data_IF_912421547231
#
_entry.id   IF_912421547231
#
_cell.length_a   1.000
_cell.length_b   1.000
_cell.length_c   1.000
_cell.angle_alpha   90.00
_cell.angle_beta   90.00
_cell.angle_gamma   90.00
#
_symmetry.space_group_name_H-M   'P 1'
#
loop_
_entity.id
_entity.type
_entity.pdbx_description
1 polymer ?
#
# COMPACT_ATOMS: atom_id res chain seq x y z
N UNK A 1 -29.33 0.17 5.30
CA UNK A 1 -28.78 -1.17 4.86
C UNK A 1 -27.50 -1.01 6.23
N UNK A 2 -27.80 -1.77 7.13
CA UNK A 2 -26.67 -2.47 8.38
C UNK A 2 -25.84 -2.62 8.00
N UNK A 3 -24.73 -2.33 8.08
CA UNK A 3 -23.32 -3.07 7.65
C UNK A 3 -23.11 -3.88 8.76
N UNK A 4 -22.73 -5.16 8.61
CA UNK A 4 -22.21 -5.73 10.13
C UNK A 4 -21.13 -5.76 10.23
N UNK A 5 -20.91 -5.31 11.72
CA UNK A 5 -19.94 -4.25 12.53
C UNK A 5 -18.82 -5.62 12.50
N UNK A 6 -19.07 -6.99 12.27
CA UNK A 6 -18.08 -7.78 11.90
C UNK A 6 -17.08 -7.47 10.81
N UNK A 7 -18.21 -7.52 9.66
CA UNK A 7 -17.63 -6.82 8.15
C UNK A 7 -16.45 -5.97 7.75
N UNK A 8 -17.14 -4.98 8.64
CA UNK A 8 -15.97 -3.54 8.77
C UNK A 8 -14.76 -3.97 9.61
N UNK A 9 -14.99 -4.84 11.03
CA UNK A 9 -13.82 -5.08 11.42
C UNK A 9 -12.98 -5.45 10.73
N UNK A 10 -13.49 -6.80 9.79
CA UNK A 10 -12.58 -7.44 9.49
C UNK A 10 -11.42 -7.10 8.25
N UNK A 11 -12.59 -6.13 7.30
CA UNK A 11 -12.16 -5.47 6.46
C UNK A 11 -10.81 -4.68 6.55
N UNK A 12 -11.06 -3.81 8.03
CA UNK A 12 -10.32 -3.01 8.56
C UNK A 12 -8.98 -4.14 9.05
N UNK A 13 -9.00 -5.07 9.52
CA UNK A 13 -8.34 -6.00 9.70
C UNK A 13 -7.05 -6.56 8.59
N UNK A 14 -7.95 -6.86 7.30
CA UNK A 14 -7.07 -6.71 6.09
C UNK A 14 -6.61 -5.83 5.44
N UNK A 15 -6.80 -4.31 5.88
CA UNK A 15 -6.06 -3.24 5.15
C UNK A 15 -4.92 -3.57 6.10
N UNK A 16 -4.81 -3.31 7.85
CA UNK A 16 -3.51 -3.30 8.03
C UNK A 16 -2.61 -4.36 7.76
N UNK A 17 -3.59 -5.58 7.54
CA UNK A 17 -2.23 -6.74 6.61
C UNK A 17 -1.64 -5.87 5.33
N UNK A 18 -2.53 -5.47 4.14
CA UNK A 18 -1.90 -4.85 3.32
C UNK A 18 -0.60 -4.18 4.21
N UNK A 19 -0.90 -3.17 4.68
CA UNK A 19 -0.12 -1.82 4.96
C UNK A 19 1.43 -2.56 5.62
N UNK A 20 0.85 -3.61 7.09
CA UNK A 20 2.06 -4.53 7.41
C UNK A 20 2.89 -5.09 6.42
N UNK A 21 2.32 -5.50 4.79
CA UNK A 21 2.97 -6.49 4.08
C UNK A 21 4.15 -5.25 2.99
N UNK A 22 3.15 -4.32 2.78
CA UNK A 22 3.50 -3.42 2.31
C UNK A 22 5.19 -2.35 3.09
N UNK A 23 4.77 -2.61 4.33
CA UNK A 23 6.59 -1.86 4.91
C UNK A 23 6.98 -2.63 5.12
N UNK A 24 7.10 -3.97 5.66
CA UNK A 24 7.95 -5.23 5.27
C UNK A 24 8.97 -5.08 4.24
N UNK A 25 7.52 -4.93 2.89
CA UNK A 25 8.53 -4.92 1.82
C UNK A 25 9.32 -3.70 1.86
N UNK A 26 9.03 -2.43 2.03
CA UNK A 26 10.01 -1.39 2.02
C UNK A 26 11.41 -1.54 2.69
N UNK A 27 10.95 -1.79 3.82
CA UNK A 27 12.22 -2.13 4.91
C UNK A 27 13.23 -3.18 4.32
N UNK A 28 12.98 -4.28 3.40
CA UNK A 28 13.53 -5.31 3.23
C UNK A 28 14.56 -5.12 1.99
N UNK A 29 13.70 -4.08 1.21
CA UNK A 29 14.30 -3.40 0.18
C UNK A 29 15.61 -1.99 0.46
N UNK A 30 15.36 -1.46 1.82
CA UNK A 30 16.01 -0.67 2.18
C UNK A 30 17.40 -1.07 2.60
N UNK A 31 17.86 -2.41 3.48
CA UNK A 31 18.40 -3.18 3.67
C UNK A 31 19.07 -4.03 2.70
N UNK A 32 18.37 -4.47 1.86
CA UNK A 32 19.00 -4.87 0.39
C UNK A 32 19.92 -3.45 -0.08
N UNK A 33 18.77 -2.60 0.08
CA UNK A 33 19.88 -1.07 -1.25
C UNK A 33 20.98 -0.80 -0.27
N UNK A 34 21.04 -1.30 1.07
CA UNK A 34 22.44 -0.49 2.27
C UNK A 34 23.24 -1.68 2.21
N UNK A 35 22.61 -2.95 1.61
CA UNK A 35 24.40 -4.57 2.35
C UNK A 35 24.37 -4.82 1.09
N UNK A 36 23.54 -4.25 -0.23
CA UNK A 36 23.83 -5.13 -1.37
C UNK A 36 23.60 -6.79 -1.26
N UNK A 37 22.68 -7.31 -0.42
CA UNK A 37 22.56 -8.82 -0.10
C UNK A 37 21.61 -9.23 -0.92
N UNK A 38 22.00 -9.86 -2.44
CA UNK A 38 21.11 -10.31 -3.45
C UNK A 38 19.81 -10.95 -2.84
N UNK A 39 20.59 -12.24 -1.79
CA UNK A 39 19.92 -13.09 -1.60
C UNK A 39 18.03 -12.41 -0.77
N UNK A 40 17.97 -11.34 -0.64
CA UNK A 40 16.98 -10.70 0.16
C UNK A 40 15.94 -10.29 -1.01
N UNK A 41 16.58 -10.17 -2.50
CA UNK A 41 15.21 -9.96 -3.71
C UNK A 41 14.32 -10.65 -3.78
N UNK A 42 14.63 -12.17 -3.81
CA UNK A 42 13.35 -13.58 -3.81
C UNK A 42 12.74 -13.21 -2.50
N UNK A 43 12.75 -12.89 -1.65
CA UNK A 43 11.67 -12.32 -0.34
C UNK A 43 11.15 -10.99 -0.27
N UNK A 44 11.48 -9.75 -1.02
CA UNK A 44 11.15 -8.53 -1.72
C UNK A 44 9.92 -9.22 -2.38
N UNK A 45 10.27 -9.70 -3.71
CA UNK A 45 9.04 -10.16 -4.23
C UNK A 45 8.20 -10.96 -3.69
N UNK A 46 8.55 -11.65 -2.66
CA UNK A 46 7.85 -12.56 -1.71
C UNK A 46 6.75 -12.43 -1.14
N UNK A 47 6.92 -10.98 -0.42
CA UNK A 47 6.03 -10.04 0.25
C UNK A 47 4.97 -9.38 -0.70
N UNK A 48 5.50 -8.92 -1.83
CA UNK A 48 4.95 -8.22 -2.83
C UNK A 48 3.77 -9.30 -3.23
N UNK A 49 3.79 -10.37 -3.81
CA UNK A 49 2.90 -11.58 -4.34
C UNK A 49 1.72 -11.67 -2.81
N UNK A 50 2.41 -11.58 -1.67
CA UNK A 50 1.52 -11.98 -0.93
C UNK A 50 0.48 -10.93 -0.15
N UNK A 51 1.33 -9.43 -0.41
CA UNK A 51 0.66 -8.39 -0.36
C UNK A 51 -0.42 -8.26 -1.55
N UNK A 52 -0.65 -8.62 -3.10
CA UNK A 52 -1.40 -8.64 -3.70
C UNK A 52 -2.73 -10.12 -3.54
N UNK A 53 -1.97 -11.13 -3.49
CA UNK A 53 -2.99 -11.87 -2.45
C UNK A 53 -3.73 -11.03 -1.63
N UNK A 54 -3.00 -10.82 -0.70
CA UNK A 54 -4.31 -10.23 0.52
C UNK A 54 -5.12 -8.75 -0.41
N UNK A 55 -4.90 -8.27 -1.22
CA UNK A 55 -5.96 -7.25 -1.54
C UNK A 55 -6.87 -7.81 -3.14
N UNK A 56 -6.30 -9.39 -3.39
CA UNK A 56 -7.51 -10.07 -3.91
C UNK A 56 -8.36 -11.02 -2.95
N UNK A 57 -8.33 -11.31 -1.77
CA UNK A 57 -9.47 -11.52 -0.59
C UNK A 57 -9.53 -10.65 -0.17
N UNK A 58 -9.37 -8.84 -0.45
CA UNK A 58 -10.18 -7.90 0.10
C UNK A 58 -11.13 -7.80 -0.78
N UNK A 59 -11.25 -7.89 -1.86
CA UNK A 59 -12.15 -7.41 -3.17
C UNK A 59 -12.82 -8.71 -3.22
N UNK A 60 -12.51 -9.91 -3.03
CA UNK A 60 -13.75 -10.63 -2.52
C UNK A 60 -14.36 -10.98 -1.39
N UNK A 61 -14.34 -10.55 -0.47
CA UNK A 61 -15.05 -9.63 0.78
C UNK A 61 -15.78 -9.15 0.68
N UNK A 62 -15.73 -8.09 -0.43
CA UNK A 62 -16.39 -6.48 -0.91
C UNK A 62 -17.42 -7.02 -1.88
N UNK A 63 -17.28 -8.27 -2.46
CA UNK A 63 -17.84 -8.73 -3.82
C UNK A 63 -17.89 -7.90 -4.84
N UNK A 64 -16.67 -7.27 -4.91
CA UNK A 64 -16.19 -6.37 -6.19
C UNK A 64 -15.88 -7.53 -7.03
N UNK A 65 -16.64 -7.72 -8.08
CA UNK A 65 -16.58 -8.75 -8.89
C UNK A 65 -15.51 -7.94 -10.32
N UNK A 66 -14.91 -8.49 -10.68
CA UNK A 66 -14.01 -8.10 -12.22
C UNK A 66 -15.26 -8.70 -13.11
N UNK A 67 -16.38 -7.82 -13.90
CA UNK A 67 -17.20 -8.20 -14.74
C UNK A 67 -16.14 -7.29 -16.23
N UNK A 68 -15.21 -8.54 -16.64
CA UNK A 68 -14.22 -8.16 -17.65
C UNK A 68 -12.74 -8.06 -18.04
N UNK A 69 -12.02 -8.73 -18.47
CA UNK A 69 -10.18 -8.19 -17.98
C UNK A 69 -9.50 -9.28 -19.00
N UNK A 70 -10.39 -10.44 -19.93
CA UNK A 70 -9.50 -11.09 -20.41
C UNK A 70 -8.38 -10.52 -21.46
N UNK A 71 -7.40 -9.63 -21.22
CA UNK A 71 -6.50 -8.95 -21.94
C UNK A 71 -5.25 -7.94 -20.86
N UNK A 72 -4.01 -7.79 -21.76
CA UNK A 72 -3.10 -7.27 -21.22
C UNK A 72 -3.44 -6.30 -20.39
N UNK A 73 -4.92 -5.35 -19.96
CA UNK A 73 -4.90 -4.34 -19.38
C UNK A 73 -5.46 -4.63 -18.12
N UNK A 74 -4.28 -3.81 -17.21
CA UNK A 74 -5.33 -3.98 -15.45
C UNK A 74 -6.71 -3.50 -15.11
N UNK A 75 -7.62 -4.60 -14.44
CA UNK A 75 -8.70 -4.22 -14.25
C UNK A 75 -9.02 -3.29 -13.15
N UNK A 76 -10.39 -2.32 -12.95
CA UNK A 76 -10.70 -1.41 -12.23
C UNK A 76 -9.98 -0.97 -11.22
N UNK A 77 -10.02 -2.59 -10.43
CA UNK A 77 -9.76 -2.90 -9.16
C UNK A 77 -8.40 -2.48 -8.71
N UNK A 78 -7.69 -2.80 -9.86
CA UNK A 78 -6.05 -2.68 -9.53
C UNK A 78 -5.34 -1.01 -9.60
N UNK A 79 -6.57 0.03 -9.98
CA UNK A 79 -6.08 1.47 -9.72
C UNK A 79 -6.73 1.52 -8.03
N UNK A 80 -8.06 1.21 -7.87
CA UNK A 80 -8.31 1.76 -5.97
C UNK A 80 -7.37 0.79 -5.25
N UNK A 81 -6.91 -0.68 -5.53
CA UNK A 81 -5.64 -1.05 -4.82
C UNK A 81 -4.98 -0.19 -4.59
N UNK A 82 -3.93 0.18 -5.88
CA UNK A 82 -3.10 1.11 -5.46
C UNK A 82 -3.46 2.29 -4.92
N UNK A 83 -4.28 3.32 -4.59
CA UNK A 83 -4.50 4.14 -3.66
C UNK A 83 -4.66 3.22 -2.46
N UNK A 84 -5.84 2.25 -2.21
CA UNK A 84 -5.74 2.01 -0.53
C UNK A 84 -4.50 1.23 -0.24
N UNK A 85 -3.34 0.68 -1.04
CA UNK A 85 -2.44 0.50 -0.16
C UNK A 85 -1.24 1.94 0.18
N UNK A 86 -1.22 2.71 -0.39
CA UNK A 86 -0.75 4.27 -0.07
C UNK A 86 -1.50 4.43 0.93
N UNK A 87 -2.41 4.40 1.10
CA UNK A 87 -3.24 4.71 2.01
C UNK A 87 -3.39 4.29 3.41
N UNK A 88 -3.02 3.07 3.44
CA UNK A 88 -3.05 2.15 4.38
C UNK A 88 -2.01 2.24 4.83
N UNK A 89 -0.59 2.05 4.37
CA UNK A 89 0.76 2.93 4.67
C UNK A 89 0.36 4.00 5.00
N UNK A 90 0.06 5.07 5.11
CA UNK A 90 -0.16 6.30 5.53
C UNK A 90 -0.36 5.89 7.54
N UNK A 91 -1.53 5.11 7.09
CA UNK A 91 -2.07 4.83 8.89
C UNK A 91 -0.67 4.18 9.59
N UNK A 92 -0.01 3.48 9.19
CA UNK A 92 1.29 2.87 10.07
C UNK A 92 2.03 4.16 10.28
N UNK A 93 2.55 4.78 9.12
CA UNK A 93 3.10 6.01 9.30
C UNK A 93 2.40 7.23 10.39
N UNK A 94 1.06 6.81 10.23
CA UNK A 94 0.84 7.93 11.46
C UNK A 94 0.63 7.60 12.80
N UNK A 95 0.90 5.91 12.98
CA UNK A 95 1.10 5.06 14.49
C UNK A 95 2.42 5.75 14.84
N UNK A 96 3.47 5.33 13.96
CA UNK A 96 4.78 5.82 14.15
C UNK A 96 4.88 6.68 14.31
N UNK A 97 4.71 7.73 13.48
CA UNK A 97 4.64 9.39 14.11
C UNK A 97 4.22 9.94 15.46
N UNK A 98 2.90 8.83 15.76
CA UNK A 98 2.09 9.21 17.56
C UNK A 98 3.27 8.83 18.42
N UNK A 99 3.63 7.85 18.10
CA UNK A 99 4.76 7.01 19.33
C UNK A 99 6.30 7.75 19.37
N UNK A 100 6.99 8.49 18.32
CA UNK A 100 7.50 8.78 18.01
C UNK A 100 7.42 10.77 18.98
N UNK A 101 5.94 11.20 18.78
CA UNK A 101 5.64 12.44 19.36
C UNK A 101 5.64 12.05 20.75
N UNK A 102 5.25 11.13 21.17
CA UNK A 102 4.92 10.42 22.63
C UNK A 102 5.95 10.47 23.19
N UNK A 103 7.25 9.55 22.93
CA UNK A 103 8.32 9.25 23.06
C UNK A 103 8.78 11.14 23.53
N UNK A 104 9.10 11.85 22.99
CA UNK A 104 9.11 13.02 22.66
C UNK A 104 9.15 14.18 23.74
N UNK A 105 7.62 13.57 23.89
CA UNK A 105 6.73 14.49 24.82
C UNK A 105 7.12 14.22 26.14
N UNK A 106 7.52 12.81 26.35
CA UNK A 106 7.39 12.03 27.68
C UNK A 106 9.07 12.82 28.00
N UNK A 107 10.43 12.94 27.26
CA UNK A 107 11.90 13.35 27.53
C UNK A 107 11.07 14.91 28.07
N UNK A 108 10.32 15.89 27.32
CA UNK A 108 10.20 17.23 27.76
C UNK A 108 9.69 17.30 29.15
N UNK A 109 9.12 16.48 29.36
CA UNK A 109 7.93 16.24 31.10
C UNK A 109 8.99 16.09 31.58
N UNK A 110 10.01 15.02 31.57
CA UNK A 110 11.31 14.82 32.58
C UNK A 110 12.10 16.08 32.50
N UNK A 111 12.45 16.93 31.44
CA UNK A 111 13.15 17.74 31.70
C UNK A 111 12.75 19.50 32.26
N UNK A 112 11.42 19.45 32.62
CA UNK A 112 10.42 20.32 33.08
C UNK A 112 9.59 21.24 32.36
N UNK A 113 10.44 20.89 30.66
CA UNK A 113 9.76 21.55 29.88
C UNK A 113 8.58 21.29 29.52
N UNK A 114 7.68 22.08 30.40
CA UNK A 114 5.73 21.48 29.99
C UNK A 114 5.40 21.83 28.89
N UNK A 115 5.65 23.37 28.84
CA UNK A 115 5.27 24.20 27.40
C UNK A 115 5.45 23.49 25.96
N UNK A 116 6.41 22.84 26.02
CA UNK A 116 7.42 22.19 24.35
C UNK A 116 6.10 20.74 24.52
N UNK A 117 6.03 20.20 25.79
CA UNK A 117 5.62 18.80 26.22
C UNK A 117 4.44 19.25 25.39
N UNK A 118 2.84 20.54 25.63
CA UNK A 118 1.83 20.81 25.37
C UNK A 118 1.67 21.14 24.30
N UNK A 119 3.12 21.87 23.67
CA UNK A 119 2.73 22.20 22.15
C UNK A 119 2.26 20.71 21.40
N UNK A 120 3.63 19.71 21.52
CA UNK A 120 3.54 18.43 20.74
C UNK A 120 2.08 17.75 21.59
N UNK A 121 1.56 17.90 22.40
CA UNK A 121 0.16 17.39 22.90
C UNK A 121 -1.09 17.68 21.65
N UNK A 122 -0.55 18.53 21.22
CA UNK A 122 -1.52 19.48 20.72
C UNK A 122 -1.40 18.97 18.97
N UNK A 123 0.04 18.73 18.87
CA UNK A 123 0.90 18.23 17.54
C UNK A 123 -0.17 16.76 17.53
N UNK A 124 0.08 15.86 18.46
CA UNK A 124 -0.53 14.57 18.59
C UNK A 124 -1.93 14.73 18.37
N UNK A 125 -2.72 15.09 18.62
CA UNK A 125 -4.14 15.35 18.77
C UNK A 125 -4.44 15.63 17.10
N UNK A 126 -3.97 16.65 16.41
CA UNK A 126 -3.84 16.70 14.90
C UNK A 126 -3.75 15.39 14.23
N UNK A 127 -2.31 14.61 14.46
CA UNK A 127 -1.97 13.62 14.27
C UNK A 127 -2.92 12.42 14.04
N UNK A 128 -3.56 12.18 15.23
CA UNK A 128 -4.72 11.16 15.57
C UNK A 128 -6.25 11.76 14.82
N UNK A 129 -6.65 12.90 14.80
CA UNK A 129 -7.59 13.49 13.79
C UNK A 129 -7.37 13.17 12.09
N UNK A 130 -6.16 13.14 11.89
CA UNK A 130 -5.47 12.79 10.53
C UNK A 130 -5.77 11.06 10.36
N UNK A 131 -5.40 10.28 11.40
CA UNK A 131 -5.10 9.01 11.49
C UNK A 131 -6.77 8.85 10.93
N UNK A 132 -7.87 9.43 11.59
CA UNK A 132 -9.17 8.96 11.90
C UNK A 132 -9.68 9.47 10.15
N UNK A 133 -9.00 10.89 9.59
CA UNK A 133 -9.81 11.00 8.52
C UNK A 133 -9.48 10.46 7.38
N UNK A 134 -8.24 9.56 7.14
CA UNK A 134 -7.69 8.19 6.35
C UNK A 134 -8.37 7.30 6.68
N UNK A 135 -8.90 7.01 7.96
CA UNK A 135 -9.29 5.34 7.67
C UNK A 135 -10.84 5.63 7.22
N UNK A 136 -11.54 6.82 7.67
CA UNK A 136 -12.63 7.52 7.20
C UNK A 136 -12.63 6.83 5.54
N UNK A 137 -11.53 7.89 4.74
CA UNK A 137 -11.60 7.71 3.69
C UNK A 137 -11.24 6.49 2.98
N UNK A 138 -10.53 5.28 3.63
CA UNK A 138 -9.98 4.42 3.20
C UNK A 138 -11.72 3.59 3.61
N UNK A 139 -12.63 3.37 4.32
CA UNK A 139 -13.91 3.34 4.40
C UNK A 139 -14.95 3.24 3.41
N UNK A 140 -15.11 4.22 2.98
CA UNK A 140 -15.86 5.31 2.14
C UNK A 140 -15.42 4.66 0.58
N UNK A 141 -13.87 4.39 0.53
CA UNK A 141 -13.28 4.27 -1.00
C UNK A 141 -13.93 2.61 -1.08
N UNK A 142 -13.60 1.59 -0.12
CA UNK A 142 -13.96 0.30 0.28
C UNK A 142 -15.28 0.04 0.27
N UNK A 143 -16.20 0.73 0.83
CA UNK A 143 -17.66 0.98 1.11
C UNK A 143 -18.96 0.84 -0.70
N UNK A 144 -18.26 1.76 -0.36
CA UNK A 144 -19.11 3.15 -1.44
C UNK A 144 -18.52 3.78 -2.60
N UNK A 145 -17.39 3.73 -2.93
CA UNK A 145 -17.05 4.12 -3.94
C UNK A 145 -16.49 2.95 -5.05
N UNK A 146 -16.32 1.61 -4.61
CA UNK A 146 -15.82 0.68 -5.08
C UNK A 146 -17.20 0.11 -5.83
N UNK A 147 -18.41 0.24 -5.29
CA UNK A 147 -19.46 -0.13 -5.54
C UNK A 147 -20.33 0.68 -6.74
N UNK A 148 -19.52 2.15 -6.69
CA UNK A 148 -20.17 2.94 -8.08
C UNK A 148 -18.99 3.20 -9.45
N UNK A 149 -18.37 2.45 -8.96
CA UNK A 149 -17.59 2.68 -10.16
C UNK A 149 -17.58 1.37 -11.40
N UNK A 150 -18.46 1.82 -12.61
CA UNK A 150 -18.95 0.73 -12.83
C UNK A 150 -18.17 0.92 -14.14
N UNK A 151 -17.65 1.90 -14.87
CA UNK A 151 -16.70 1.98 -16.01
C UNK A 151 -15.86 3.49 -16.00
N UNK A 152 -14.51 2.90 -15.29
CA UNK A 152 -13.28 4.30 -15.28
C UNK A 152 -12.27 3.29 -16.16
N UNK A 153 -11.91 4.73 -17.07
CA UNK A 153 -10.18 4.01 -17.96
C UNK A 153 -9.15 3.46 -16.99
N UNK A 154 -8.31 2.74 -17.27
CA UNK A 154 -7.56 1.92 -16.59
C UNK A 154 -6.45 3.30 -16.55
N UNK A 155 -5.86 3.21 -15.73
CA UNK A 155 -4.82 4.47 -15.49
C UNK A 155 -3.50 3.24 -14.69
N UNK A 156 -2.48 3.71 -15.46
CA UNK A 156 -0.98 2.98 -15.14
C UNK A 156 -0.85 3.46 -14.04
N UNK A 157 0.17 2.27 -13.03
CA UNK A 157 0.66 2.70 -11.66
C UNK A 157 2.29 2.53 -12.44
N UNK A 158 2.70 3.45 -11.45
CA UNK A 158 4.33 3.46 -11.80
C UNK A 158 5.18 2.66 -11.31
N UNK A 159 4.03 1.34 -10.21
CA UNK A 159 4.70 -0.06 -10.17
C UNK A 159 4.61 -0.71 -11.22
N UNK A 160 3.86 -0.76 -12.03
CA UNK A 160 3.59 -1.51 -13.04
C UNK A 160 4.71 -1.37 -14.03
N UNK A 161 5.45 -0.20 -14.16
CA UNK A 161 6.73 -0.47 -14.87
C UNK A 161 7.54 -1.67 -15.10
N UNK A 162 7.89 -2.32 -13.18
CA UNK A 162 8.48 -3.50 -13.22
C UNK A 162 7.93 -5.11 -13.88
N UNK A 163 6.43 -5.21 -14.49
CA UNK A 163 6.44 -6.19 -14.59
C UNK A 163 6.66 -6.24 -16.15
N UNK A 164 7.47 -5.34 -16.87
CA UNK A 164 7.77 -6.08 -18.60
C UNK A 164 8.97 -6.35 -18.25
N UNK A 165 8.97 -8.04 -18.45
CA UNK A 165 10.14 -8.89 -18.93
C UNK A 165 9.45 -10.37 -18.80
N UNK A 166 8.55 -11.06 -20.03
CA UNK A 166 7.98 -12.56 -19.39
C UNK A 166 7.37 -12.55 -20.71
N UNK A 167 7.16 -12.10 -21.52
CA UNK A 167 6.47 -12.21 -22.76
C UNK A 167 7.56 -13.09 -23.79
N UNK A 168 7.19 -14.72 -23.69
CA UNK A 168 8.02 -15.63 -24.58
C UNK A 168 8.62 -15.06 -25.87
N UNK A 169 7.45 -14.32 -26.86
CA UNK A 169 7.72 -13.83 -28.15
C UNK A 169 8.69 -12.92 -28.59
N UNK A 170 9.63 -11.57 -27.31
CA UNK A 170 9.94 -10.82 -28.03
C UNK A 170 11.59 -11.14 -28.43
N UNK A 171 11.96 -12.71 -29.03
CA UNK A 171 13.26 -12.14 -28.98
C UNK A 171 13.24 -13.24 -31.00
N UNK A 172 12.83 -11.63 -31.71
CA UNK A 172 14.05 -11.36 -32.99
C UNK A 172 14.64 -10.69 -32.83
N UNK A 173 16.15 -11.51 -32.15
CA UNK A 173 17.04 -10.85 -32.71
C UNK A 173 17.45 -10.21 -34.10
N UNK A 174 17.90 -8.84 -34.19
CA UNK A 174 18.46 -8.61 -35.17
C UNK A 174 19.47 -9.28 -35.89
N UNK A 175 19.68 -9.92 -37.22
CA UNK A 175 20.37 -10.83 -37.70
C UNK A 175 21.66 -9.55 -37.69
N UNK A 176 23.06 -9.91 -37.35
CA UNK A 176 24.13 -9.35 -37.26
C UNK A 176 24.43 -9.32 -38.89
N UNK A 177 24.70 -8.26 -39.54
CA UNK A 177 25.69 -7.89 -40.72
C UNK A 177 26.91 -8.14 -40.66
N UNK A 178 27.20 -9.55 -41.17
CA UNK A 178 28.62 -9.39 -41.13
C UNK A 178 29.41 -8.59 -41.98
N UNK A 179 30.62 -7.73 -41.22
CA UNK A 179 31.40 -6.87 -41.52
C UNK A 179 32.72 -7.73 -42.21
N UNK A 180 32.25 -7.15 -43.55
CA UNK A 180 33.55 -7.92 -44.43
C UNK A 180 34.76 -6.86 -44.21
N UNK A 181 36.34 -7.72 -44.01
CA UNK A 181 37.18 -6.78 -43.99
C UNK A 181 38.03 -6.70 -45.31
#
# INVERSE_FOLDING_TARGET
MIKNLWEEALVEEVVYLIAHLAHAEQHLMEVEGETKLEDLVPYIDELRERRKKVGQLLFSILEVSEEGGGGEFRTKVESLWCTLKHLAMALVHCDESAEKVIRRMDCYIAQGEKQKAEELSKRLRELYELRQAIRGFITDLLFDISKKLKKVSSVRCREDLCIVEGDKDAVQRPERIPQET
#
